data_IF_639194766381
#
_entry.id   IF_639194766381
#
_cell.length_a   1.000
_cell.length_b   1.000
_cell.length_c   1.000
_cell.angle_alpha   90.00
_cell.angle_beta   90.00
_cell.angle_gamma   90.00
#
_symmetry.space_group_name_H-M   'P 1'
#
loop_
_entity.id
_entity.type
_entity.pdbx_description
1 polymer ?
#
# COMPACT_ATOMS: atom_id res chain seq x y z
N UNK A 1 44.34 -48.63 -53.19
CA UNK A 1 45.04 -47.29 -53.07
C UNK A 1 43.70 -46.91 -53.75
N UNK A 2 42.72 -45.77 -52.75
CA UNK A 2 41.85 -44.64 -53.21
C UNK A 2 40.60 -44.94 -53.88
N UNK A 3 39.50 -45.06 -53.34
CA UNK A 3 38.40 -44.03 -53.22
C UNK A 3 37.79 -42.82 -54.00
N UNK A 4 36.74 -43.22 -54.34
CA UNK A 4 35.57 -42.72 -53.94
C UNK A 4 34.16 -43.10 -54.57
N UNK A 5 33.03 -43.10 -53.80
CA UNK A 5 31.68 -42.91 -52.59
C UNK A 5 31.30 -41.59 -53.36
N UNK A 6 30.32 -41.74 -53.89
CA UNK A 6 28.86 -42.24 -53.05
C UNK A 6 27.60 -41.61 -54.38
N UNK A 7 26.40 -41.92 -53.85
CA UNK A 7 24.96 -41.96 -54.34
C UNK A 7 24.39 -42.81 -54.69
N UNK A 8 23.37 -43.39 -54.84
CA UNK A 8 21.82 -42.73 -54.23
C UNK A 8 21.06 -44.22 -54.23
N UNK A 9 19.57 -43.62 -53.47
CA UNK A 9 18.53 -44.43 -52.81
C UNK A 9 17.87 -44.28 -51.66
N UNK A 10 17.50 -44.04 -51.03
CA UNK A 10 16.19 -43.61 -50.83
C UNK A 10 15.53 -44.68 -50.36
N UNK A 11 14.69 -44.63 -48.77
CA UNK A 11 13.33 -44.97 -48.37
C UNK A 11 13.74 -45.54 -46.50
N UNK A 12 13.27 -44.21 -45.76
CA UNK A 12 12.50 -44.57 -44.34
C UNK A 12 12.32 -42.97 -44.22
N UNK A 13 10.91 -42.60 -44.51
CA UNK A 13 10.59 -41.28 -44.33
C UNK A 13 8.80 -41.41 -43.74
N UNK A 14 8.85 -41.83 -42.55
CA UNK A 14 7.72 -42.30 -41.93
C UNK A 14 7.60 -42.25 -40.29
N UNK A 15 7.81 -41.57 -39.83
CA UNK A 15 7.57 -41.51 -38.60
C UNK A 15 8.14 -39.95 -37.90
N UNK A 16 7.43 -39.30 -38.59
CA UNK A 16 7.27 -37.42 -37.98
C UNK A 16 5.56 -37.06 -37.66
N UNK A 17 4.51 -38.05 -37.32
CA UNK A 17 3.69 -37.39 -37.36
C UNK A 17 2.91 -38.44 -35.81
N UNK A 18 3.63 -37.38 -34.92
CA UNK A 18 3.19 -37.96 -33.65
C UNK A 18 3.62 -36.59 -32.72
N UNK A 19 2.54 -36.32 -31.96
CA UNK A 19 2.50 -35.13 -31.14
C UNK A 19 2.92 -33.18 -31.71
N UNK A 20 1.97 -32.87 -32.87
CA UNK A 20 1.73 -31.26 -31.90
C UNK A 20 -0.34 -31.70 -31.89
N UNK A 21 -0.16 -32.15 -30.86
CA UNK A 21 -1.58 -31.62 -30.20
C UNK A 21 -1.97 -30.26 -29.90
N UNK A 22 -2.09 -29.38 -31.22
CA UNK A 22 -2.25 -27.97 -30.56
C UNK A 22 -3.67 -28.01 -29.19
N UNK A 23 -3.41 -28.25 -28.11
CA UNK A 23 -4.64 -27.49 -27.41
C UNK A 23 -4.37 -26.33 -27.92
N UNK A 24 -5.24 -25.75 -28.14
CA UNK A 24 -6.06 -24.10 -28.32
C UNK A 24 -6.64 -23.91 -26.81
N UNK A 25 -5.45 -23.79 -25.99
CA UNK A 25 -6.11 -23.29 -25.00
C UNK A 25 -5.76 -21.95 -25.36
N UNK A 26 -6.59 -21.14 -25.55
CA UNK A 26 -6.52 -19.68 -24.62
C UNK A 26 -5.47 -19.18 -23.61
N UNK A 27 -4.74 -18.40 -23.66
CA UNK A 27 -3.42 -17.89 -22.85
C UNK A 27 -4.44 -17.51 -21.87
N UNK A 28 -4.78 -18.28 -20.07
CA UNK A 28 -5.43 -18.36 -19.26
C UNK A 28 -5.23 -16.65 -19.12
N UNK A 29 -5.86 -15.69 -19.23
CA UNK A 29 -5.33 -14.29 -18.88
C UNK A 29 -5.52 -14.21 -17.28
N UNK A 30 -4.51 -14.06 -17.08
CA UNK A 30 -4.46 -13.49 -15.21
C UNK A 30 -5.27 -12.47 -14.85
N UNK A 31 -6.11 -12.09 -14.15
CA UNK A 31 -7.19 -10.77 -13.89
C UNK A 31 -5.89 -10.24 -12.96
N UNK A 32 -5.78 -9.02 -12.88
CA UNK A 32 -5.03 -8.17 -12.18
C UNK A 32 -5.58 -6.65 -11.59
N UNK A 33 -5.20 -6.47 -10.30
CA UNK A 33 -5.87 -5.17 -10.27
C UNK A 33 -4.31 -4.55 -9.48
N UNK A 34 -4.30 -3.14 -8.68
CA UNK A 34 -3.32 -2.30 -8.15
C UNK A 34 -3.59 -2.89 -7.01
N UNK A 35 -3.09 -2.57 -5.91
CA UNK A 35 -3.14 -3.02 -4.56
C UNK A 35 -1.60 -2.30 -3.69
N UNK A 36 -2.26 -1.14 -2.77
CA UNK A 36 -1.13 -0.69 -2.02
C UNK A 36 -1.46 -1.80 -0.85
N UNK A 37 -0.19 -1.43 -0.18
CA UNK A 37 -0.03 -2.05 1.11
C UNK A 37 0.79 -1.41 2.19
N UNK A 38 0.45 -0.97 3.33
CA UNK A 38 0.90 -0.03 4.47
C UNK A 38 0.83 -0.81 5.30
N UNK A 39 1.65 -0.56 5.78
CA UNK A 39 2.45 -1.27 7.48
C UNK A 39 2.34 -0.14 8.40
N UNK A 40 0.71 0.11 8.77
CA UNK A 40 0.61 0.72 9.96
C UNK A 40 0.95 0.32 11.56
N UNK A 41 1.72 -1.10 11.43
CA UNK A 41 1.63 -1.72 12.34
C UNK A 41 2.83 -1.59 13.00
N UNK A 42 3.19 -1.89 14.92
CA UNK A 42 4.80 -1.68 15.19
C UNK A 42 5.16 -2.81 15.00
N UNK A 43 5.51 -3.39 14.22
CA UNK A 43 6.08 -5.08 13.56
C UNK A 43 6.68 -4.63 12.19
N UNK A 44 8.13 -4.74 12.04
CA UNK A 44 8.48 -5.13 10.72
C UNK A 44 7.52 -6.80 9.95
N UNK A 45 7.27 -6.46 8.95
CA UNK A 45 6.04 -7.29 8.16
C UNK A 45 6.91 -8.04 7.27
N UNK A 46 6.14 -9.07 6.37
CA UNK A 46 6.31 -9.16 4.86
C UNK A 46 4.79 -9.76 4.38
N UNK A 47 4.84 -9.26 2.99
CA UNK A 47 3.18 -9.64 2.19
C UNK A 47 3.16 -10.36 1.43
N UNK A 48 1.87 -11.40 1.67
CA UNK A 48 2.24 -12.40 0.93
C UNK A 48 0.93 -12.55 0.08
N UNK A 49 1.05 -12.89 -1.31
CA UNK A 49 -0.32 -13.44 -1.92
C UNK A 49 0.16 -15.20 -2.45
N UNK A 50 -1.18 -15.78 -1.82
CA UNK A 50 -1.22 -17.08 -2.05
C UNK A 50 0.36 -17.85 -1.86
N UNK A 51 1.03 -17.26 -0.83
CA UNK A 51 1.93 -18.37 -0.68
C UNK A 51 3.40 -16.94 -1.10
N UNK A 52 3.24 -17.07 -1.47
CA UNK A 52 4.36 -15.82 -2.47
C UNK A 52 4.71 -15.00 -2.27
N UNK A 53 6.34 -13.82 -1.42
CA UNK A 53 6.34 -12.96 -0.87
C UNK A 53 6.22 -11.36 -1.86
N UNK A 54 5.29 -10.93 -1.47
CA UNK A 54 5.37 -9.60 -2.46
C UNK A 54 6.41 -8.81 -2.41
N UNK A 55 6.82 -8.21 -1.22
CA UNK A 55 8.05 -7.47 -0.93
C UNK A 55 9.28 -7.86 -0.95
N UNK A 56 9.82 -8.51 -1.88
CA UNK A 56 10.82 -8.89 -2.54
C UNK A 56 12.12 -8.40 -2.27
N UNK A 57 12.39 -7.00 -1.81
CA UNK A 57 13.57 -6.86 -1.56
C UNK A 57 14.25 -6.20 -0.47
N UNK A 58 13.65 -6.03 0.26
CA UNK A 58 13.71 -5.58 1.90
C UNK A 58 12.58 -6.17 2.63
N UNK A 59 12.66 -6.17 3.87
CA UNK A 59 11.97 -5.73 4.98
C UNK A 59 10.74 -4.99 4.95
N UNK A 60 9.89 -4.83 5.68
CA UNK A 60 8.90 -4.25 5.52
C UNK A 60 8.47 -3.59 6.71
N UNK A 61 8.88 -2.18 6.88
CA UNK A 61 9.15 -1.60 8.71
C UNK A 61 8.07 -0.33 8.66
N UNK A 62 7.45 -0.24 9.54
CA UNK A 62 6.36 0.24 10.20
C UNK A 62 6.49 1.98 9.68
N UNK A 63 5.36 2.20 8.71
CA UNK A 63 5.52 3.40 8.09
C UNK A 63 5.76 3.14 7.08
N UNK A 64 5.62 1.81 6.53
CA UNK A 64 6.11 1.43 5.13
C UNK A 64 4.63 1.53 4.28
N UNK A 65 5.13 1.94 2.98
CA UNK A 65 4.02 1.31 2.10
C UNK A 65 5.12 0.48 0.86
N UNK A 66 4.24 -0.24 -0.19
CA UNK A 66 4.75 -0.92 -1.02
C UNK A 66 4.15 -0.49 -2.34
N UNK A 67 4.01 0.86 -2.39
CA UNK A 67 3.19 1.42 -3.77
C UNK A 67 2.20 0.76 -4.48
N UNK A 68 1.72 0.72 -4.98
CA UNK A 68 0.45 0.51 -5.92
C UNK A 68 1.24 -0.73 -6.67
N UNK A 69 0.91 -1.62 -6.24
CA UNK A 69 1.70 -3.16 -6.66
C UNK A 69 0.87 -4.12 -7.59
N UNK A 70 1.00 -4.32 -9.04
CA UNK A 70 0.06 -5.09 -9.43
C UNK A 70 0.15 -6.35 -8.84
N UNK A 71 -1.22 -7.14 -8.63
CA UNK A 71 -1.49 -7.98 -8.03
C UNK A 71 -2.50 -9.08 -8.40
N UNK A 72 -2.94 -10.37 -8.16
CA UNK A 72 -3.89 -11.10 -9.11
C UNK A 72 -5.22 -10.53 -8.44
N UNK A 73 -6.59 -10.41 -9.45
CA UNK A 73 -7.72 -10.25 -8.63
C UNK A 73 -8.42 -11.45 -8.57
N UNK A 74 -9.78 -11.02 -8.13
CA UNK A 74 -10.83 -12.40 -7.91
C UNK A 74 -10.15 -12.42 -6.48
N UNK A 75 -10.85 -13.75 -5.73
CA UNK A 75 -10.63 -14.78 -4.63
C UNK A 75 -9.17 -14.98 -4.25
N UNK A 76 -8.67 -14.11 -3.57
CA UNK A 76 -7.20 -14.36 -3.43
C UNK A 76 -6.55 -14.54 -2.10
N UNK A 77 -5.76 -15.33 -1.66
CA UNK A 77 -5.49 -15.31 -0.10
C UNK A 77 -4.36 -14.61 0.62
N UNK A 78 -4.29 -13.37 1.26
CA UNK A 78 -3.21 -12.81 1.37
C UNK A 78 -2.86 -12.91 3.08
N UNK A 79 -1.58 -13.11 2.89
CA UNK A 79 -0.94 -13.40 4.37
C UNK A 79 -0.16 -11.82 4.81
N UNK A 80 -0.11 -12.43 6.02
CA UNK A 80 1.39 -11.04 6.34
C UNK A 80 1.76 -11.70 7.88
N UNK A 81 3.25 -12.08 7.73
CA UNK A 81 4.17 -13.22 7.82
C UNK A 81 5.24 -11.95 8.88
N UNK A 82 5.75 -12.13 10.18
CA UNK A 82 6.53 -11.36 10.82
C UNK A 82 8.22 -11.92 10.28
N UNK A 83 8.68 -10.37 9.79
CA UNK A 83 10.03 -10.10 9.16
C UNK A 83 10.84 -10.97 9.91
N UNK A 84 11.52 -12.37 10.27
CA UNK A 84 12.22 -12.76 10.43
C UNK A 84 12.95 -14.07 9.64
N UNK A 85 14.41 -13.53 10.32
CA UNK A 85 15.58 -13.97 9.09
C UNK A 85 14.85 -15.83 9.21
N UNK A 86 14.92 -16.63 10.63
CA UNK A 86 14.89 -17.78 10.85
C UNK A 86 13.55 -18.54 10.35
N UNK A 87 12.45 -18.00 10.55
CA UNK A 87 11.78 -18.57 10.51
C UNK A 87 9.91 -17.56 9.99
N UNK A 88 9.63 -17.11 9.25
CA UNK A 88 8.38 -15.97 8.83
C UNK A 88 7.51 -17.17 9.56
N UNK A 89 6.44 -16.08 10.95
CA UNK A 89 5.72 -16.37 11.69
C UNK A 89 4.80 -15.88 10.71
N UNK A 90 3.34 -16.74 10.84
CA UNK A 90 2.33 -16.35 10.30
C UNK A 90 1.85 -15.58 11.18
N UNK A 91 1.19 -14.13 11.30
CA UNK A 91 0.50 -13.22 11.72
C UNK A 91 -0.98 -13.91 11.42
N UNK A 92 -1.54 -13.45 10.11
CA UNK A 92 -2.59 -14.16 9.77
C UNK A 92 -2.99 -13.97 8.03
N UNK A 93 -3.87 -14.77 7.88
CA UNK A 93 -3.96 -14.96 6.61
C UNK A 93 -5.59 -14.92 6.41
N UNK A 94 -5.87 -13.72 5.16
CA UNK A 94 -7.54 -13.76 4.84
C UNK A 94 -7.37 -13.95 3.39
N UNK A 95 -8.85 -14.48 2.74
CA UNK A 95 -9.32 -14.26 1.79
C UNK A 95 -10.15 -13.33 1.77
N UNK A 96 -9.90 -13.14 0.39
CA UNK A 96 -9.71 -11.36 -0.26
C UNK A 96 -10.59 -11.58 -1.55
N UNK A 97 -11.59 -10.64 -2.08
CA UNK A 97 -12.09 -10.67 -3.32
C UNK A 97 -11.64 -9.15 -3.69
N UNK A 98 -10.79 -9.43 -5.21
CA UNK A 98 -10.00 -8.19 -5.45
C UNK A 98 -11.02 -7.91 -7.00
N UNK A 99 -11.67 -6.49 -7.27
CA UNK A 99 -12.22 -6.51 -8.79
C UNK A 99 -11.12 -6.03 -9.20
N UNK A 100 -11.52 -6.48 -10.91
CA UNK A 100 -10.93 -5.77 -12.22
C UNK A 100 -11.31 -4.03 -12.25
N UNK A 101 -10.12 -3.57 -12.86
CA UNK A 101 -10.41 -2.42 -12.97
C UNK A 101 -11.05 -0.93 -11.03
N UNK A 102 -10.78 -1.74 -10.35
CA UNK A 102 -10.40 -0.96 -9.12
C UNK A 102 -8.60 -0.49 -8.56
N UNK A 103 -9.06 0.09 -7.03
CA UNK A 103 -7.45 0.36 -6.66
C UNK A 103 -7.96 0.36 -5.43
N UNK A 104 -7.01 0.01 -4.32
CA UNK A 104 -6.92 -0.43 -3.14
C UNK A 104 -6.18 -0.49 -2.43
N UNK A 105 -5.83 0.28 -1.19
CA UNK A 105 -5.52 0.18 -0.31
C UNK A 105 -5.69 -0.51 0.77
N UNK A 106 -4.52 -1.54 1.62
CA UNK A 106 -4.83 -2.14 2.12
C UNK A 106 -3.82 -1.91 3.59
N UNK A 107 -3.83 -1.71 4.72
CA UNK A 107 -3.35 -1.24 5.84
C UNK A 107 -3.21 -2.24 7.12
N UNK A 108 -2.00 -2.62 7.68
CA UNK A 108 -1.89 -2.93 8.64
C UNK A 108 -1.56 -2.55 9.96
N UNK A 109 -2.49 -2.43 10.52
CA UNK A 109 -1.97 -1.58 12.20
C UNK A 109 -2.27 -2.81 12.93
N UNK A 110 -1.35 -3.98 12.93
CA UNK A 110 -1.12 -4.72 14.00
C UNK A 110 -0.89 -6.31 13.46
N UNK A 111 -1.22 -7.48 14.57
CA UNK A 111 -0.86 -8.17 14.66
C UNK A 111 -2.08 -9.72 14.04
N UNK A 112 -3.43 -9.30 14.09
CA UNK A 112 -4.39 -10.31 14.29
C UNK A 112 -5.36 -9.34 12.83
N UNK A 113 -6.11 -9.95 12.50
CA UNK A 113 -7.18 -9.96 11.12
C UNK A 113 -7.70 -8.97 11.58
N UNK A 114 -8.45 -8.49 12.67
CA UNK A 114 -8.95 -6.96 13.02
C UNK A 114 -8.66 -6.08 12.87
N UNK A 115 -7.20 -6.02 12.71
CA UNK A 115 -6.24 -4.90 12.77
C UNK A 115 -5.82 -4.39 11.14
N UNK A 116 -6.87 -4.74 10.27
CA UNK A 116 -6.68 -4.92 9.07
C UNK A 116 -7.89 -4.58 8.23
N UNK A 117 -7.56 -3.54 7.38
CA UNK A 117 -8.85 -2.87 6.92
C UNK A 117 -8.86 -2.44 5.46
N UNK A 118 -9.48 -2.73 4.77
CA UNK A 118 -9.09 -1.96 3.17
C UNK A 118 -9.95 -0.67 2.76
N UNK A 119 -9.20 0.44 1.98
CA UNK A 119 -9.88 1.69 1.45
C UNK A 119 -9.95 0.99 -0.19
N UNK A 120 -11.00 1.46 -0.87
CA UNK A 120 -11.19 1.55 -2.41
C UNK A 120 -10.79 3.26 -2.82
N UNK A 121 -9.93 3.19 -3.71
CA UNK A 121 -9.12 4.33 -3.56
C UNK A 121 -9.97 4.79 -5.32
N UNK A 122 -9.70 6.23 -5.45
CA UNK A 122 -10.33 7.11 -6.57
C UNK A 122 -9.09 7.97 -6.80
N UNK A 123 -8.12 7.73 -7.58
CA UNK A 123 -6.74 8.41 -7.86
C UNK A 123 -7.39 8.97 -9.10
N UNK A 124 -7.89 9.92 -8.62
CA UNK A 124 -8.28 11.54 -9.68
C UNK A 124 -7.80 12.53 -9.57
N UNK A 125 -6.30 12.85 -10.51
CA UNK A 125 -5.74 14.35 -10.00
C UNK A 125 -7.05 15.55 -10.62
N UNK A 126 -6.27 16.36 -9.36
CA UNK A 126 -6.95 17.75 -9.34
C UNK A 126 -6.93 18.73 -10.54
N UNK A 127 -8.04 19.10 -11.42
CA UNK A 127 -7.65 19.57 -12.90
C UNK A 127 -6.98 21.23 -12.55
N UNK A 128 -7.27 21.76 -11.19
CA UNK A 128 -6.55 23.09 -10.94
C UNK A 128 -5.30 22.73 -10.69
N UNK A 129 -4.54 21.43 -10.65
CA UNK A 129 -3.42 21.27 -10.40
C UNK A 129 -2.85 21.59 -8.79
N UNK A 130 -4.41 21.11 -7.76
CA UNK A 130 -4.00 21.13 -6.47
C UNK A 130 -3.13 20.08 -6.06
N UNK A 131 -2.76 19.66 -4.80
CA UNK A 131 -2.49 18.56 -4.46
C UNK A 131 -3.68 17.81 -3.64
N UNK A 132 -3.97 16.66 -3.49
CA UNK A 132 -4.78 16.31 -3.13
C UNK A 132 -4.22 14.90 -1.68
N UNK A 133 -4.83 15.62 -1.01
CA UNK A 133 -4.65 15.03 0.29
C UNK A 133 -5.92 14.12 1.08
N UNK A 134 -5.36 12.85 2.08
CA UNK A 134 -6.33 12.07 2.70
C UNK A 134 -5.30 11.65 3.52
N UNK A 135 -6.73 12.10 5.04
CA UNK A 135 -5.76 11.33 6.32
C UNK A 135 -6.46 10.07 6.34
N UNK A 136 -5.71 8.98 7.32
CA UNK A 136 -6.21 7.57 7.32
C UNK A 136 -5.96 7.88 8.97
N UNK A 137 -6.55 7.16 9.90
CA UNK A 137 -6.09 6.99 11.01
C UNK A 137 -5.66 5.42 11.08
N UNK A 138 -4.74 4.81 11.28
CA UNK A 138 -4.43 3.58 11.53
C UNK A 138 -3.66 2.96 12.60
N UNK A 139 -3.72 4.17 13.49
CA UNK A 139 -3.08 3.65 15.02
C UNK A 139 -4.70 3.52 15.97
N UNK A 140 -3.91 2.16 16.29
CA UNK A 140 -5.26 1.07 17.02
C UNK A 140 -5.38 1.95 18.46
N UNK A 141 -4.71 2.60 19.39
CA UNK A 141 -5.11 3.15 20.72
C UNK A 141 -4.97 4.26 20.59
N UNK A 142 -5.33 5.39 19.54
CA UNK A 142 -5.42 6.55 19.22
C UNK A 142 -6.82 7.52 19.33
N UNK A 143 -7.72 6.42 19.69
CA UNK A 143 -8.41 6.78 19.38
C UNK A 143 -9.22 7.62 18.30
N UNK A 144 -9.85 8.36 18.21
CA UNK A 144 -10.23 9.23 17.15
C UNK A 144 -9.35 10.86 17.00
N UNK A 145 -9.01 10.27 15.65
CA UNK A 145 -7.79 11.33 15.55
C UNK A 145 -7.88 13.02 14.81
N UNK A 146 -7.47 14.29 14.79
CA UNK A 146 -7.84 15.29 14.03
C UNK A 146 -6.00 15.54 13.48
N UNK A 147 -6.58 16.00 12.39
CA UNK A 147 -5.22 16.50 11.34
C UNK A 147 -5.41 18.44 10.97
N UNK A 148 -4.63 19.08 11.89
CA UNK A 148 -4.55 20.66 11.57
C UNK A 148 -3.56 20.80 10.86
N UNK A 149 -3.59 21.82 9.90
CA UNK A 149 -2.10 22.63 9.59
C UNK A 149 -1.74 23.78 10.24
N UNK A 150 -0.66 23.59 10.98
CA UNK A 150 -0.48 24.81 11.80
C UNK A 150 -0.24 25.87 10.91
N UNK A 151 -0.55 27.07 11.27
CA UNK A 151 -0.55 28.03 10.47
C UNK A 151 1.18 28.76 10.69
N UNK A 152 1.74 29.20 9.63
CA UNK A 152 2.82 29.38 9.23
C UNK A 152 3.57 30.63 10.54
N UNK A 153 4.94 30.49 10.16
CA UNK A 153 5.55 31.10 11.74
C UNK A 153 5.43 32.61 11.78
N UNK A 154 4.95 33.80 12.88
CA UNK A 154 4.78 34.44 13.84
C UNK A 154 5.09 35.74 12.33
N UNK A 155 4.10 36.96 12.79
CA UNK A 155 3.67 37.34 13.86
C UNK A 155 2.03 37.05 14.07
N UNK A 156 1.82 36.24 13.04
CA UNK A 156 0.41 36.08 13.33
C UNK A 156 0.21 34.75 13.86
N UNK A 157 0.03 34.00 15.11
CA UNK A 157 -0.35 32.78 15.63
C UNK A 157 -1.71 32.37 14.74
N UNK A 158 -1.39 32.14 13.69
CA UNK A 158 -2.91 31.27 12.90
C UNK A 158 -2.96 29.95 13.63
N UNK A 159 -4.60 29.79 14.39
CA UNK A 159 -4.60 28.26 15.16
C UNK A 159 -4.18 27.50 14.13
N UNK A 160 -3.70 26.18 14.34
CA UNK A 160 -4.07 25.18 13.85
C UNK A 160 -5.33 25.18 13.01
N UNK A 161 -5.45 24.73 11.39
CA UNK A 161 -6.37 25.11 10.65
C UNK A 161 -7.08 23.19 10.65
N UNK A 162 -7.50 23.19 11.09
CA UNK A 162 -8.37 21.81 10.75
C UNK A 162 -8.44 21.43 9.86
N UNK A 163 -7.83 20.19 9.06
CA UNK A 163 -7.91 19.80 7.74
C UNK A 163 -9.09 18.58 8.21
N UNK A 164 -8.41 17.58 9.06
CA UNK A 164 -9.38 16.18 9.36
C UNK A 164 -9.99 16.79 10.57
N UNK A 165 -11.59 16.39 10.55
CA UNK A 165 -12.18 16.49 12.44
C UNK A 165 -12.53 15.09 12.55
N UNK A 166 -12.01 14.30 13.64
CA UNK A 166 -12.29 13.13 14.51
C UNK A 166 -12.38 12.12 13.50
N UNK A 167 -11.13 11.83 12.90
CA UNK A 167 -10.91 10.99 11.75
C UNK A 167 -10.73 9.13 12.62
N UNK A 168 -11.86 8.68 12.85
CA UNK A 168 -11.78 7.14 13.82
C UNK A 168 -10.58 6.45 13.26
N UNK A 169 -10.43 5.46 14.22
CA UNK A 169 -9.36 4.42 13.53
C UNK A 169 -10.32 3.33 12.57
N UNK A 170 -9.83 3.41 11.28
CA UNK A 170 -10.14 2.39 10.32
C UNK A 170 -11.21 2.78 9.61
N UNK A 171 -11.67 4.65 9.57
CA UNK A 171 -12.37 5.08 8.82
C UNK A 171 -11.67 5.16 7.35
N UNK A 172 -12.89 4.44 6.55
CA UNK A 172 -12.16 4.05 5.02
C UNK A 172 -12.99 5.31 4.23
N UNK A 173 -13.90 5.86 4.47
CA UNK A 173 -14.83 7.20 3.69
C UNK A 173 -14.41 8.32 4.01
N UNK A 174 -13.33 8.57 4.50
CA UNK A 174 -12.35 10.00 4.73
C UNK A 174 -12.43 10.67 3.14
N UNK A 175 -13.03 11.63 2.36
CA UNK A 175 -12.45 12.24 1.42
C UNK A 175 -11.57 12.83 0.90
N UNK A 176 -10.69 13.11 -0.16
CA UNK A 176 -9.88 14.41 -0.26
C UNK A 176 -10.07 15.50 -0.18
N UNK A 177 -9.03 16.11 0.48
CA UNK A 177 -9.32 17.37 0.57
C UNK A 177 -8.26 18.07 -0.98
N UNK A 178 -8.53 19.06 -1.05
CA UNK A 178 -7.52 20.05 -2.03
C UNK A 178 -7.06 20.41 -1.15
N UNK A 179 -5.40 20.69 -1.64
CA UNK A 179 -4.48 21.49 -0.79
C UNK A 179 -3.43 22.08 -2.05
N UNK A 180 -3.26 23.71 -1.84
CA UNK A 180 -2.04 23.96 -2.76
C UNK A 180 -0.76 23.28 -2.61
N UNK A 181 -0.21 23.01 -3.90
CA UNK A 181 0.78 22.25 -3.47
C UNK A 181 2.03 23.19 -4.22
N UNK A 182 3.46 22.93 -4.21
CA UNK A 182 4.59 23.23 -3.96
C UNK A 182 4.87 24.06 -2.97
N UNK A 183 5.19 23.80 -1.33
CA UNK A 183 5.02 24.53 -0.29
C UNK A 183 5.29 22.67 0.61
N UNK A 184 6.46 23.39 1.77
CA UNK A 184 6.19 22.51 2.86
C UNK A 184 5.03 23.21 3.60
N UNK A 185 4.39 22.30 4.44
CA UNK A 185 3.28 22.28 5.24
C UNK A 185 4.03 21.72 6.66
N UNK A 186 3.39 22.26 7.54
CA UNK A 186 3.55 22.25 9.25
C UNK A 186 2.61 21.25 9.51
N UNK A 187 2.16 20.16 9.62
CA UNK A 187 0.89 19.49 10.43
C UNK A 187 1.16 18.67 11.75
N UNK A 188 -0.14 19.35 12.22
CA UNK A 188 0.05 18.02 13.85
C UNK A 188 -1.24 17.90 13.87
N UNK A 189 -0.92 16.26 14.29
CA UNK A 189 -2.09 15.34 14.85
C UNK A 189 -2.35 15.32 16.09
N UNK A 190 -3.62 15.56 16.92
CA UNK A 190 -4.21 15.58 17.92
C UNK A 190 -5.17 14.22 18.47
N UNK A 191 -5.56 13.71 19.23
CA UNK A 191 -6.49 13.22 19.82
C UNK A 191 -7.97 14.47 19.84
N UNK A 192 -8.42 13.88 18.74
CA UNK A 192 -10.04 14.85 18.93
C UNK A 192 -11.00 14.87 20.01
N UNK A 193 -10.36 14.01 21.06
CA UNK A 193 -11.32 14.06 22.34
C UNK A 193 -10.57 14.59 23.45
N UNK A 194 -9.07 15.11 23.17
CA UNK A 194 -8.58 16.05 23.87
C UNK A 194 -7.33 16.54 22.97
N UNK A 195 -7.52 17.75 22.23
CA UNK A 195 -6.88 18.75 21.36
C UNK A 195 -6.07 19.82 21.66
N UNK A 196 -5.72 19.78 23.22
CA UNK A 196 -4.90 20.91 24.00
C UNK A 196 -3.64 20.65 23.43
N UNK A 197 -2.98 19.78 23.34
CA UNK A 197 -1.57 19.57 22.97
C UNK A 197 -1.62 18.25 21.49
N UNK A 198 -0.46 18.58 20.67
CA UNK A 198 -0.55 17.66 19.83
C UNK A 198 0.07 16.34 20.09
N UNK A 199 -0.26 15.38 19.00
CA UNK A 199 0.72 13.81 20.06
C UNK A 199 1.58 13.88 18.72
N UNK A 200 1.15 14.42 17.82
CA UNK A 200 2.49 14.63 16.62
C UNK A 200 2.75 15.71 16.01
N UNK A 201 3.61 16.36 15.89
CA UNK A 201 4.22 17.31 15.10
C UNK A 201 4.84 16.78 13.97
N UNK A 202 5.16 17.37 12.55
CA UNK A 202 6.10 17.41 11.50
C UNK A 202 5.81 18.26 10.27
N UNK A 203 7.09 18.09 9.21
CA UNK A 203 6.42 18.69 8.33
C UNK A 203 6.00 17.70 6.82
N UNK A 204 5.66 18.36 6.45
CA UNK A 204 5.21 17.51 5.01
C UNK A 204 5.39 18.40 3.67
N UNK A 205 5.66 18.01 2.77
CA UNK A 205 5.68 18.44 1.46
C UNK A 205 4.71 17.95 0.30
N UNK A 206 4.38 18.71 0.33
CA UNK A 206 2.74 18.63 -1.25
C UNK A 206 3.38 18.95 -2.55
N UNK A 207 3.60 18.19 -3.31
CA UNK A 207 3.28 18.86 -4.94
C UNK A 207 2.66 18.98 -5.54
N UNK A 208 2.28 20.18 -6.19
CA UNK A 208 1.09 20.36 -7.42
C UNK A 208 0.90 19.71 -7.98
N UNK A 209 -0.72 18.92 -8.31
CA UNK A 209 -0.94 17.77 -8.77
C UNK A 209 -0.88 16.10 -8.12
N UNK A 210 -0.45 15.76 -7.47
CA UNK A 210 0.29 14.93 -6.65
C UNK A 210 -1.02 14.27 -5.75
N UNK A 211 -1.17 13.29 -5.82
CA UNK A 211 -2.16 12.65 -4.95
C UNK A 211 -1.85 11.87 -3.32
N UNK A 212 -2.17 12.05 -2.13
CA UNK A 212 -1.38 11.56 -1.26
C UNK A 212 -2.22 10.92 -0.28
N UNK A 213 -1.75 10.40 0.82
CA UNK A 213 -2.42 9.85 1.67
C UNK A 213 -1.67 10.11 2.99
N UNK A 214 -1.76 10.80 3.87
CA UNK A 214 -1.38 11.23 5.25
C UNK A 214 -1.39 9.71 6.10
N UNK A 215 -1.24 8.69 6.42
CA UNK A 215 -1.40 7.81 7.51
C UNK A 215 -1.09 8.15 8.86
N UNK A 216 -1.47 7.96 9.82
CA UNK A 216 -0.87 7.76 11.40
C UNK A 216 -1.26 6.34 11.37
N UNK A 217 -0.19 6.45 12.44
CA UNK A 217 0.17 4.27 12.60
C UNK A 217 1.37 4.69 14.02
N UNK A 218 1.58 3.31 14.72
CA UNK A 218 1.91 3.07 15.74
C UNK A 218 1.06 3.50 17.22
N UNK A 219 1.30 3.45 18.27
CA UNK A 219 0.38 3.95 19.31
C UNK A 219 0.97 4.71 20.08
N UNK A 220 -0.58 5.42 20.61
CA UNK A 220 -0.18 6.32 21.67
C UNK A 220 0.40 6.73 22.76
N UNK A 221 0.24 5.39 23.62
CA UNK A 221 0.47 5.37 24.84
C UNK A 221 2.40 4.29 24.67
N UNK A 222 2.94 4.58 23.49
CA UNK A 222 3.96 4.19 23.20
C UNK A 222 5.54 5.21 22.84
N UNK A 223 6.60 4.87 23.34
CA UNK A 223 7.62 6.21 23.23
C UNK A 223 8.56 5.77 21.81
N UNK A 224 9.75 6.47 21.24
CA UNK A 224 10.10 6.13 20.50
C UNK A 224 9.46 5.61 19.00
N UNK A 225 10.45 4.76 18.19
CA UNK A 225 9.72 4.03 17.60
C UNK A 225 8.78 3.20 17.21
N UNK A 226 7.55 3.25 18.44
CA UNK A 226 6.70 2.91 18.78
C UNK A 226 5.67 3.88 18.84
N UNK A 227 6.13 4.67 19.07
CA UNK A 227 4.98 5.56 19.25
C UNK A 227 3.86 6.34 18.44
N UNK A 228 2.94 7.44 18.69
CA UNK A 228 1.81 7.82 17.32
C UNK A 228 2.62 8.41 16.20
N UNK A 229 3.07 7.97 15.14
CA UNK A 229 3.89 8.50 13.98
C UNK A 229 2.70 8.50 12.90
N UNK A 230 3.19 9.61 11.93
CA UNK A 230 2.95 10.18 10.65
C UNK A 230 3.87 9.67 9.54
N UNK A 231 2.87 9.04 8.20
CA UNK A 231 3.89 8.15 7.02
C UNK A 231 2.76 9.28 6.53
N UNK A 232 3.36 10.17 4.91
CA UNK A 232 2.90 10.92 4.02
C UNK A 232 3.42 9.80 2.89
N UNK A 233 2.05 8.96 2.24
CA UNK A 233 2.64 8.20 1.12
C UNK A 233 2.02 8.67 -0.24
N UNK A 234 2.20 8.56 -1.36
CA UNK A 234 2.27 9.11 -2.64
C UNK A 234 1.57 8.41 -2.81
N UNK A 235 -0.03 8.75 -3.54
CA UNK A 235 -0.46 8.10 -4.25
C UNK A 235 -0.32 7.90 -5.80
N UNK A 236 0.21 6.89 -6.48
CA UNK A 236 0.92 7.00 -7.88
C UNK A 236 0.73 5.02 -8.55
#
# INVERSE_FOLDING_TARGET
MNIRIKAFTCIVAAACWASCKKNNDAPTVQLTTSLNVVNASNNVINFYQNGTRINNTSSYYPGGSLGYVTVKAGLQNFQVKLASPSTPNILFSKPITLDTGKVYSLYISGQTLESVFFAEDVLKADADGNALVRFVNASPDAGPLMLAFEGGSLPDHVLDTVKFSNVAYKATDVAFIKVKGGFVHNVAVYQASSPSSPKRDTTIVLNAGQIYTLVSYGTVGSNGNQGLSTRLIINQ
#
